data_IF_427374177106
#
_entry.id   IF_427374177106
#
_cell.length_a   1.000
_cell.length_b   1.000
_cell.length_c   1.000
_cell.angle_alpha   90.00
_cell.angle_beta   90.00
_cell.angle_gamma   90.00
#
_symmetry.space_group_name_H-M   'P 1'
#
loop_
_entity.id
_entity.type
_entity.pdbx_description
1 polymer ?
#
# COMPACT_ATOMS: atom_id res chain seq x y z
N UNK A 1 -18.39 -16.37 -32.25
CA UNK A 1 -18.11 -16.74 -30.44
C UNK A 1 -16.56 -16.33 -31.03
N UNK A 2 -16.29 -15.16 -29.72
CA UNK A 2 -14.83 -14.01 -29.93
C UNK A 2 -14.49 -14.25 -28.87
N UNK A 3 -13.62 -15.63 -28.70
CA UNK A 3 -12.24 -15.34 -27.30
C UNK A 3 -11.68 -14.03 -27.47
N UNK A 4 -11.86 -13.68 -26.54
CA UNK A 4 -10.84 -12.23 -26.07
C UNK A 4 -9.82 -12.87 -25.39
N UNK A 5 -8.42 -13.16 -26.08
CA UNK A 5 -7.50 -13.36 -25.40
C UNK A 5 -6.83 -12.34 -24.86
N UNK A 6 -6.86 -12.36 -23.23
CA UNK A 6 -6.13 -11.24 -22.35
C UNK A 6 -4.51 -11.44 -22.65
N UNK A 7 -3.73 -10.61 -23.32
CA UNK A 7 -2.22 -11.23 -23.80
C UNK A 7 -1.73 -11.94 -22.06
N UNK A 8 -1.14 -12.87 -22.21
CA UNK A 8 -0.38 -13.33 -20.61
C UNK A 8 0.90 -12.41 -21.06
N UNK A 9 0.80 -11.52 -19.80
CA UNK A 9 2.01 -10.39 -19.71
C UNK A 9 3.04 -11.77 -19.16
N UNK A 10 4.27 -11.70 -19.41
CA UNK A 10 5.13 -12.76 -18.29
C UNK A 10 5.19 -11.93 -17.43
N UNK A 11 5.82 -12.78 -16.11
CA UNK A 11 5.91 -11.74 -14.61
C UNK A 11 7.15 -10.52 -14.36
N UNK A 12 7.94 -11.13 -15.39
CA UNK A 12 9.09 -10.20 -15.60
C UNK A 12 8.90 -8.98 -16.38
N UNK A 13 8.03 -8.88 -17.79
CA UNK A 13 7.58 -7.84 -18.09
C UNK A 13 6.73 -6.96 -17.58
N UNK A 14 5.60 -7.60 -16.39
CA UNK A 14 4.65 -7.17 -15.32
C UNK A 14 5.58 -6.06 -14.58
N UNK A 15 6.79 -6.91 -14.26
CA UNK A 15 7.41 -6.19 -12.94
C UNK A 15 8.14 -4.73 -13.62
N UNK A 16 8.84 -4.68 -14.55
CA UNK A 16 9.62 -4.17 -15.63
C UNK A 16 8.74 -2.99 -15.83
N UNK A 17 7.05 -2.67 -16.19
CA UNK A 17 6.13 -2.24 -16.25
C UNK A 17 5.76 -1.27 -15.27
N UNK A 18 5.67 -2.11 -13.91
CA UNK A 18 5.36 -1.81 -12.88
C UNK A 18 6.37 -0.33 -12.60
N UNK A 19 8.26 -0.79 -12.49
CA UNK A 19 9.19 0.36 -12.16
C UNK A 19 9.22 1.23 -12.97
N UNK A 20 8.84 1.29 -14.31
CA UNK A 20 8.58 2.08 -15.33
C UNK A 20 7.72 3.14 -15.06
N UNK A 21 6.48 2.48 -14.35
CA UNK A 21 5.23 3.65 -14.14
C UNK A 21 5.40 4.39 -13.17
N UNK A 22 6.49 3.66 -11.93
CA UNK A 22 6.66 4.26 -11.08
C UNK A 22 7.68 5.04 -10.91
N UNK A 23 8.67 4.88 -11.81
CA UNK A 23 9.63 6.17 -11.90
C UNK A 23 8.99 6.85 -12.75
N UNK A 24 7.98 7.56 -13.67
CA UNK A 24 6.99 8.39 -14.04
C UNK A 24 6.63 9.71 -12.66
N UNK A 25 6.59 9.13 -11.69
CA UNK A 25 5.89 9.57 -10.53
C UNK A 25 6.84 10.82 -9.92
N UNK A 26 8.01 10.57 -10.19
CA UNK A 26 8.96 11.15 -9.19
C UNK A 26 9.29 10.72 -7.60
N UNK A 27 8.26 11.02 -7.35
CA UNK A 27 8.69 10.53 -5.84
C UNK A 27 7.00 9.02 -5.18
N UNK A 28 7.08 8.89 -4.25
CA UNK A 28 5.76 7.47 -3.91
C UNK A 28 6.04 7.26 -2.38
N UNK A 29 5.22 7.25 -1.50
CA UNK A 29 4.40 6.54 -0.81
C UNK A 29 4.09 5.42 -1.07
N UNK A 30 4.27 4.06 -0.82
CA UNK A 30 3.69 3.06 -0.50
C UNK A 30 3.12 2.54 0.74
N UNK A 31 1.95 2.39 0.46
CA UNK A 31 1.16 2.10 1.87
C UNK A 31 1.06 0.33 1.67
N UNK A 32 1.73 0.01 3.00
CA UNK A 32 2.80 -1.47 3.25
C UNK A 32 2.55 -2.00 4.53
N UNK A 33 1.27 -3.22 4.18
CA UNK A 33 1.17 -3.39 5.32
C UNK A 33 2.43 -5.37 5.60
N UNK A 34 3.43 -4.94 5.20
CA UNK A 34 4.24 -6.13 4.68
C UNK A 34 3.34 -7.65 4.23
N UNK A 35 2.54 -7.28 3.75
CA UNK A 35 2.34 -8.96 3.24
C UNK A 35 2.98 -8.49 1.58
N UNK A 36 2.88 -9.84 0.96
CA UNK A 36 3.46 -10.34 -0.57
C UNK A 36 3.39 -8.90 -1.84
N UNK A 37 1.97 -8.57 -1.89
CA UNK A 37 1.68 -7.87 -2.52
C UNK A 37 1.94 -6.10 -2.52
N UNK A 38 2.47 -6.02 -1.06
CA UNK A 38 2.33 -4.62 -0.69
C UNK A 38 4.16 -4.60 -0.98
N UNK A 39 4.65 -5.63 -0.53
CA UNK A 39 6.36 -5.67 -0.92
C UNK A 39 6.33 -5.90 -2.17
N UNK A 40 5.81 -6.23 -2.96
CA UNK A 40 5.89 -5.97 -4.57
C UNK A 40 5.74 -4.87 -5.24
N UNK A 41 4.88 -4.00 -4.95
CA UNK A 41 5.33 -2.24 -4.99
C UNK A 41 6.31 -1.75 -3.82
N UNK A 42 6.41 -2.02 -2.70
CA UNK A 42 7.41 -0.74 -2.15
C UNK A 42 8.48 -1.68 -2.54
N UNK A 43 9.13 -3.07 -3.07
CA UNK A 43 10.33 -3.13 -3.64
C UNK A 43 10.42 -2.69 -5.26
N UNK A 44 9.82 -2.25 -5.73
CA UNK A 44 9.43 -1.77 -7.32
C UNK A 44 9.62 -0.36 -7.35
N UNK A 45 9.09 0.02 -5.72
CA UNK A 45 9.78 1.87 -5.62
C UNK A 45 10.89 1.99 -5.50
N UNK A 46 11.37 1.30 -4.72
CA UNK A 46 12.31 1.40 -4.02
C UNK A 46 13.22 1.07 -5.41
N UNK A 47 13.79 0.20 -6.03
CA UNK A 47 13.96 -0.04 -7.89
C UNK A 47 13.95 1.22 -8.56
N UNK A 48 12.81 1.61 -8.34
CA UNK A 48 12.13 2.76 -9.50
C UNK A 48 13.17 4.00 -9.10
N UNK A 49 12.75 4.57 -7.51
CA UNK A 49 12.98 6.19 -7.12
C UNK A 49 14.07 5.71 -6.23
N UNK A 50 14.74 5.24 -5.57
CA UNK A 50 15.85 4.46 -4.49
C UNK A 50 15.15 5.52 -3.15
N UNK A 51 15.69 6.42 -2.26
CA UNK A 51 15.16 7.32 -1.41
C UNK A 51 14.05 8.32 -2.26
N UNK A 52 13.72 8.59 -3.43
CA UNK A 52 12.15 9.20 -2.84
C UNK A 52 11.12 8.62 -3.07
N UNK A 53 11.44 7.20 -2.61
CA UNK A 53 10.34 6.06 -1.97
C UNK A 53 10.28 5.60 -0.38
N UNK A 54 9.01 5.67 -0.15
CA UNK A 54 9.04 5.44 1.18
C UNK A 54 8.08 4.37 1.47
N UNK A 55 8.18 3.21 2.24
CA UNK A 55 6.79 2.87 2.64
C UNK A 55 6.28 3.09 3.87
N UNK A 56 4.84 3.22 4.37
CA UNK A 56 4.31 3.34 5.35
C UNK A 56 3.06 2.35 6.16
N UNK A 57 3.24 1.88 7.00
CA UNK A 57 2.41 1.36 7.87
C UNK A 57 2.16 2.06 8.90
N UNK A 58 0.88 2.06 8.43
CA UNK A 58 -0.22 2.59 9.66
C UNK A 58 -0.53 1.58 11.24
N UNK A 59 0.35 2.32 12.16
CA UNK A 59 -0.04 1.41 13.46
C UNK A 59 -1.01 2.06 14.00
N UNK A 60 -2.10 1.01 14.33
CA UNK A 60 -3.48 0.80 14.81
C UNK A 60 -3.21 0.08 16.09
N UNK A 61 -3.87 0.50 17.39
CA UNK A 61 -3.88 -0.15 18.64
C UNK A 61 -4.31 -1.96 18.16
N UNK A 62 -5.11 -2.01 17.23
CA UNK A 62 -5.20 -3.09 16.55
C UNK A 62 -4.10 -4.31 15.94
N UNK A 63 -3.68 -3.32 15.02
CA UNK A 63 -2.59 -4.40 14.14
C UNK A 63 -1.93 -5.11 15.23
N UNK A 64 -1.56 -6.20 14.80
CA UNK A 64 -0.61 -7.27 15.86
C UNK A 64 0.74 -6.92 15.71
N UNK A 65 1.35 -7.04 16.82
CA UNK A 65 2.99 -6.64 17.75
C UNK A 65 4.11 -7.00 15.79
N UNK A 66 3.16 -8.93 16.17
CA UNK A 66 3.61 -9.81 14.60
C UNK A 66 4.07 -8.87 13.63
N UNK A 67 2.69 -8.41 12.72
CA UNK A 67 2.46 -7.86 11.38
C UNK A 67 3.58 -6.69 11.76
N UNK A 68 3.60 -5.73 12.61
CA UNK A 68 4.50 -4.78 12.23
C UNK A 68 5.74 -5.02 11.90
N UNK A 69 6.05 -5.83 13.41
CA UNK A 69 7.41 -6.56 12.98
C UNK A 69 8.05 -7.25 11.67
N UNK A 70 6.83 -8.11 10.99
CA UNK A 70 7.21 -8.37 9.58
C UNK A 70 7.53 -7.12 8.71
N UNK A 71 6.23 -6.17 8.93
CA UNK A 71 6.92 -5.33 8.04
C UNK A 71 8.26 -4.98 8.22
N UNK A 72 8.51 -4.13 9.27
CA UNK A 72 9.84 -3.91 9.41
C UNK A 72 10.83 -4.70 8.89
N UNK A 73 10.79 -5.59 9.22
CA UNK A 73 11.64 -6.77 8.60
C UNK A 73 12.10 -6.80 6.89
N UNK A 74 10.77 -6.31 6.20
CA UNK A 74 10.41 -6.73 5.14
C UNK A 74 10.97 -5.34 4.38
N UNK A 75 10.79 -4.40 4.92
CA UNK A 75 11.51 -3.09 4.62
C UNK A 75 12.58 -2.85 4.34
N UNK A 76 13.45 -3.44 5.86
CA UNK A 76 14.74 -3.65 5.74
C UNK A 76 15.27 -4.29 4.71
N UNK A 77 15.08 -5.76 4.15
CA UNK A 77 15.23 -6.20 2.71
C UNK A 77 15.15 -5.85 1.75
N UNK A 78 13.91 -5.36 1.53
CA UNK A 78 13.62 -4.60 0.31
C UNK A 78 14.99 -3.35 0.32
N UNK A 79 15.44 -2.68 0.98
CA UNK A 79 16.10 -1.51 1.02
C UNK A 79 15.54 -0.28 0.61
N UNK A 80 13.96 -0.37 1.85
CA UNK A 80 13.30 0.83 1.59
C UNK A 80 13.17 2.06 2.70
N UNK A 81 13.45 3.11 2.77
CA UNK A 81 12.97 3.99 3.43
C UNK A 81 11.41 3.39 4.52
N UNK A 82 11.10 3.31 6.01
CA UNK A 82 9.98 2.62 6.25
C UNK A 82 9.26 4.07 7.47
N UNK A 83 8.64 4.59 7.37
CA UNK A 83 7.70 5.24 8.36
C UNK A 83 6.60 4.42 8.70
N UNK A 84 6.32 4.87 10.20
CA UNK A 84 5.10 3.89 10.59
C UNK A 84 4.44 5.18 11.34
N UNK A 85 3.08 5.18 11.00
CA UNK A 85 2.27 6.27 11.67
C UNK A 85 0.86 5.89 12.11
N UNK A 86 1.37 6.19 13.38
CA UNK A 86 0.75 5.89 14.60
C UNK A 86 -1.13 6.48 14.23
N UNK A 87 -2.08 5.66 14.57
CA UNK A 87 -3.62 5.54 13.92
C UNK A 87 -4.23 5.73 15.15
N UNK A 88 -5.43 6.63 15.67
CA UNK A 88 -6.10 6.38 16.83
C UNK A 88 -7.25 6.28 16.77
N UNK A 89 -7.77 5.21 15.95
CA UNK A 89 -8.92 4.63 15.44
C UNK A 89 -9.72 4.11 17.23
N UNK A 90 -9.20 4.14 18.19
CA UNK A 90 -10.05 3.52 19.13
C UNK A 90 -10.98 4.29 20.10
N UNK A 91 -10.64 5.97 19.66
CA UNK A 91 -11.52 7.44 20.14
C UNK A 91 -12.65 7.39 18.96
N UNK A 92 -12.93 6.78 17.80
CA UNK A 92 -13.92 6.82 17.02
C UNK A 92 -14.94 5.87 17.55
N UNK A 93 -16.01 6.08 17.69
CA UNK A 93 -17.20 5.05 18.09
C UNK A 93 -17.38 4.21 17.36
N UNK A 94 -17.12 5.13 15.64
CA UNK A 94 -17.35 3.86 14.70
C UNK A 94 -16.93 2.78 14.38
N UNK A 95 -15.18 2.59 15.44
CA UNK A 95 -14.57 1.67 15.12
C UNK A 95 -15.04 0.12 16.35
N UNK A 96 -15.59 0.37 17.26
CA UNK A 96 -16.30 -0.40 17.97
C UNK A 96 -17.25 -0.70 17.95
N UNK A 97 -18.22 -0.55 16.90
CA UNK A 97 -18.95 -1.61 15.84
C UNK A 97 -18.62 -2.66 15.11
N UNK A 98 -18.56 -4.35 15.58
CA UNK A 98 -17.65 -5.25 14.78
C UNK A 98 -18.18 -5.51 13.61
N UNK A 99 -17.98 -4.47 13.08
CA UNK A 99 -19.04 -5.19 11.23
C UNK A 99 -17.82 -5.27 10.46
N UNK A 100 -17.99 -6.51 9.32
CA UNK A 100 -16.92 -6.76 8.14
C UNK A 100 -16.29 -5.60 7.66
N UNK A 101 -16.12 -4.05 7.99
CA UNK A 101 -15.54 -2.97 7.07
C UNK A 101 -14.60 -2.75 7.64
N UNK A 102 -13.80 -3.52 8.89
CA UNK A 102 -12.63 -3.20 9.50
C UNK A 102 -11.73 -2.52 8.51
N UNK A 103 -11.22 -3.52 7.18
CA UNK A 103 -10.15 -3.43 6.73
C UNK A 103 -10.11 -2.17 6.04
N UNK A 104 -11.49 -1.72 5.62
CA UNK A 104 -12.29 -0.40 4.85
C UNK A 104 -11.96 0.65 5.73
N UNK A 105 -11.16 0.96 6.27
CA UNK A 105 -11.79 1.88 7.79
C UNK A 105 -10.31 1.91 7.83
N UNK A 106 -9.59 1.04 8.32
CA UNK A 106 -7.90 0.92 8.03
C UNK A 106 -7.12 1.61 6.94
N UNK A 107 -7.63 1.26 5.87
CA UNK A 107 -7.04 1.51 4.10
C UNK A 107 -7.57 3.10 4.55
N UNK A 108 -8.40 3.70 4.61
CA UNK A 108 -9.12 5.17 4.23
C UNK A 108 -8.23 5.46 5.70
N UNK A 109 -8.01 5.81 6.41
CA UNK A 109 -7.59 6.49 7.54
C UNK A 109 -5.84 6.31 7.39
N UNK A 110 -5.25 5.14 6.66
CA UNK A 110 -3.62 5.35 6.04
C UNK A 110 -3.67 6.35 4.78
N UNK A 111 -4.68 6.19 4.02
CA UNK A 111 -4.55 7.24 2.92
C UNK A 111 -5.15 8.82 3.04
N UNK A 112 -5.72 8.73 4.25
CA UNK A 112 -6.07 10.39 4.75
C UNK A 112 -4.83 10.87 5.56
N UNK A 113 -3.96 10.04 6.29
CA UNK A 113 -3.16 10.68 7.43
C UNK A 113 -1.70 10.43 6.32
N UNK A 114 -1.60 9.91 5.65
CA UNK A 114 0.02 9.59 4.54
C UNK A 114 -0.47 10.82 3.58
N UNK A 115 -1.87 10.83 2.98
CA UNK A 115 -2.17 12.01 1.85
C UNK A 115 -1.82 13.56 3.10
N UNK A 116 -2.24 13.67 4.28
CA UNK A 116 -1.94 14.95 5.24
C UNK A 116 -0.29 14.80 5.59
N UNK A 117 0.32 14.34 5.36
CA UNK A 117 2.04 13.79 5.58
C UNK A 117 2.84 13.51 4.26
N UNK A 118 2.22 13.96 3.31
CA UNK A 118 3.02 13.72 1.51
C UNK A 118 4.45 14.85 1.82
N UNK A 119 4.37 16.11 2.02
CA UNK A 119 5.26 17.18 2.72
C UNK A 119 6.36 16.65 3.81
N UNK A 120 6.08 16.34 4.90
CA UNK A 120 6.70 15.58 5.69
C UNK A 120 7.38 14.42 5.41
N UNK A 121 6.84 13.86 4.58
CA UNK A 121 7.50 12.30 3.89
C UNK A 121 8.29 12.91 2.47
N UNK A 122 8.33 13.98 1.74
CA UNK A 122 8.89 14.16 0.71
C UNK A 122 8.50 13.58 -0.43
N UNK A 123 6.95 12.90 -0.56
CA UNK A 123 6.37 12.33 -1.60
C UNK A 123 5.24 13.33 -1.59
N UNK A 124 5.23 13.09 -3.19
CA UNK A 124 3.96 13.39 -4.27
C UNK A 124 2.97 12.33 -4.78
N UNK A 125 3.36 11.39 -4.70
CA UNK A 125 1.94 9.82 -5.34
C UNK A 125 2.13 9.03 -3.84
N UNK A 126 0.93 8.86 -3.46
CA UNK A 126 0.38 7.23 -3.08
C UNK A 126 0.50 6.30 -3.89
N UNK A 127 0.75 5.07 -3.31
CA UNK A 127 0.51 3.85 -4.21
C UNK A 127 0.00 2.48 -3.28
N UNK A 128 -0.39 1.55 -3.56
CA UNK A 128 -0.86 0.28 -2.97
C UNK A 128 -0.80 -0.87 -3.73
N UNK A 129 -0.73 -1.97 -3.04
CA UNK A 129 -1.06 -3.62 -3.67
C UNK A 129 -2.01 -4.06 -4.17
N UNK A 130 -3.14 -3.10 -4.42
CA UNK A 130 -4.58 -3.93 -4.88
C UNK A 130 -4.59 -4.43 -6.16
N UNK A 131 -4.73 -5.62 -6.40
CA UNK A 131 -4.86 -6.52 -7.35
C UNK A 131 -6.34 -6.48 -8.11
N UNK A 132 -6.01 -6.79 -9.66
CA UNK A 132 -7.49 -6.97 -10.35
C UNK A 132 -8.51 -7.86 -9.90
N UNK A 133 -8.25 -8.74 -8.94
CA UNK A 133 -8.94 -9.63 -8.33
C UNK A 133 -9.79 -9.38 -7.09
N UNK A 134 -9.23 -7.68 -6.83
CA UNK A 134 -9.86 -7.41 -5.47
C UNK A 134 -10.93 -6.58 -6.45
N UNK A 135 -11.43 -6.28 -8.08
CA UNK A 135 -12.40 -5.91 -8.13
C UNK A 135 -13.95 -6.99 -8.39
N UNK A 136 -13.76 -8.22 -8.31
CA UNK A 136 -14.97 -8.75 -8.67
C UNK A 136 -16.15 -8.89 -7.10
N UNK A 137 -15.10 -8.79 -5.87
CA UNK A 137 -15.46 -8.55 -4.47
C UNK A 137 -16.81 -7.48 -3.91
N UNK A 138 -17.64 -7.11 -4.27
CA UNK A 138 -18.30 -6.29 -3.40
C UNK A 138 -17.89 -5.66 -2.21
N UNK A 139 -16.70 -4.64 -2.18
CA UNK A 139 -16.21 -4.16 -1.55
C UNK A 139 -15.91 -2.54 -1.56
N UNK A 140 -16.62 -2.33 -0.59
CA UNK A 140 -16.88 -0.12 -0.78
C UNK A 140 -15.12 0.54 -0.34
N UNK A 141 -14.05 -0.51 -0.78
CA UNK A 141 -13.08 0.39 -0.31
C UNK A 141 -12.31 0.32 -1.76
N UNK A 142 -12.72 0.73 -2.66
CA UNK A 142 -12.57 0.67 -3.83
C UNK A 142 -12.77 2.47 -4.57
N UNK A 143 -14.38 2.62 -3.34
CA UNK A 143 -14.66 4.51 -3.75
C UNK A 143 -13.27 5.25 -3.17
N UNK A 144 -12.50 5.10 -2.90
CA UNK A 144 -11.72 6.24 -1.93
C UNK A 144 -10.28 6.54 -2.38
N UNK A 145 -10.10 6.06 -3.86
CA UNK A 145 -8.89 6.58 -4.55
C UNK A 145 -9.82 7.02 -5.83
#
# INVERSE_FOLDING_TARGET
MSTSEHPETSPSAAAQSLVERLRSYGSVAVAFSGGVDSAVVAKAAAVALGDRAVAVTAVSPSLAASELEIARREAILIGIRHVELQTSEFTRSEYRRNAGDRCFFCKDTLYRLTQSRLHELAVEVIANGANTDDLGDHRPGMQAA
#
